data_IF_129517406496
#
_entry.id   IF_129517406496
#
_cell.length_a   1.000
_cell.length_b   1.000
_cell.length_c   1.000
_cell.angle_alpha   90.00
_cell.angle_beta   90.00
_cell.angle_gamma   90.00
#
_symmetry.space_group_name_H-M   'P 1'
#
loop_
_entity.id
_entity.type
_entity.pdbx_description
1 polymer ?
#
# COMPACT_ATOMS: atom_id res chain seq x y z
N UNK A 1 10.06 6.60 7.26
CA UNK A 1 9.81 7.57 6.66
C UNK A 1 9.10 7.27 5.47
N UNK A 2 9.91 5.93 4.99
CA UNK A 2 9.07 5.93 3.15
C UNK A 2 7.83 5.02 3.39
N UNK A 3 7.16 4.80 4.44
CA UNK A 3 6.34 4.04 5.11
C UNK A 3 5.44 5.09 4.70
N UNK A 4 5.16 6.04 5.53
CA UNK A 4 4.26 7.28 5.50
C UNK A 4 4.18 7.57 4.43
N UNK A 5 5.11 8.18 3.52
CA UNK A 5 5.06 8.61 1.67
C UNK A 5 3.98 7.64 1.12
N UNK A 6 3.99 6.40 1.46
CA UNK A 6 3.27 5.70 0.76
C UNK A 6 1.75 5.19 0.60
N UNK A 7 1.73 5.60 2.36
CA UNK A 7 0.44 5.33 2.91
C UNK A 7 -0.21 6.96 2.06
N UNK A 8 0.23 8.10 2.53
CA UNK A 8 0.19 9.89 1.95
C UNK A 8 -0.59 9.73 0.38
N UNK A 9 0.68 8.66 -0.32
CA UNK A 9 0.14 8.81 -1.66
C UNK A 9 -0.77 7.75 -2.14
N UNK A 10 -1.26 6.91 -1.72
CA UNK A 10 -2.15 5.72 -1.85
C UNK A 10 -3.37 6.38 -1.48
N UNK A 11 -3.57 7.11 -0.14
CA UNK A 11 -4.80 7.93 0.42
C UNK A 11 -4.98 9.18 -0.89
N UNK A 12 -3.87 9.63 -1.11
CA UNK A 12 -4.58 11.00 -2.33
C UNK A 12 -4.84 10.12 -3.17
N UNK A 13 -4.11 9.05 -4.35
CA UNK A 13 -4.55 8.43 -5.45
C UNK A 13 -6.60 7.84 -5.33
N UNK A 14 -6.13 7.23 -4.17
CA UNK A 14 -8.18 7.08 -4.23
C UNK A 14 -8.76 8.16 -3.58
N UNK A 15 -8.62 9.00 -3.15
CA UNK A 15 -9.50 9.92 -2.72
C UNK A 15 -9.73 11.04 -3.90
N UNK A 16 -8.74 10.90 -4.78
CA UNK A 16 -8.47 11.77 -5.93
C UNK A 16 -9.60 10.87 -7.32
N UNK A 17 -9.80 9.31 -7.48
CA UNK A 17 -10.24 8.84 -8.37
C UNK A 17 -12.00 8.60 -7.91
N UNK A 18 -12.07 8.42 -6.17
CA UNK A 18 -13.57 7.77 -6.28
C UNK A 18 -13.98 9.75 -5.76
N UNK A 19 -13.46 10.81 -5.78
CA UNK A 19 -14.12 11.87 -5.49
C UNK A 19 -13.93 12.67 -7.16
N UNK A 20 -13.63 12.45 -8.16
CA UNK A 20 -13.75 12.65 -9.41
C UNK A 20 -15.18 12.65 -10.11
N UNK A 21 -15.90 11.73 -9.76
CA UNK A 21 -17.05 11.64 -10.12
C UNK A 21 -18.01 12.61 -9.35
N UNK A 22 -17.78 13.27 -8.01
CA UNK A 22 -18.05 14.69 -7.54
C UNK A 22 -17.99 15.26 -7.90
N UNK A 23 -16.59 16.03 -8.31
CA UNK A 23 -15.94 16.57 -9.22
C UNK A 23 -16.74 17.37 -10.27
N UNK A 24 -16.83 16.09 -11.45
CA UNK A 24 -17.30 16.17 -12.68
C UNK A 24 -19.16 16.69 -12.74
N UNK A 25 -19.92 16.00 -11.69
CA UNK A 25 -21.31 16.27 -11.14
C UNK A 25 -21.24 17.65 -11.02
N UNK A 26 -20.20 18.50 -9.91
CA UNK A 26 -20.34 19.62 -9.55
C UNK A 26 -19.86 20.60 -10.34
N UNK A 27 -19.20 20.26 -11.84
CA UNK A 27 -18.92 21.19 -12.74
C UNK A 27 -20.32 20.77 -14.19
N UNK A 28 -20.98 19.72 -13.71
CA UNK A 28 -22.29 20.00 -14.49
C UNK A 28 -23.32 20.68 -13.68
N UNK A 29 -23.26 20.81 -12.93
CA UNK A 29 -24.28 21.40 -11.54
C UNK A 29 -23.78 21.98 -10.70
N UNK A 30 -23.75 23.26 -10.81
CA UNK A 30 -23.03 24.34 -10.42
C UNK A 30 -24.19 25.24 -9.29
N UNK A 31 -24.74 24.32 -8.92
CA UNK A 31 -25.73 25.09 -7.77
C UNK A 31 -26.47 24.38 -6.74
N UNK A 32 -25.58 23.16 -6.56
CA UNK A 32 -26.26 22.34 -5.42
C UNK A 32 -25.46 22.67 -4.17
N UNK A 33 -26.45 23.38 -3.27
CA UNK A 33 -25.59 23.46 -2.09
C UNK A 33 -25.26 21.53 -1.01
N UNK A 34 -24.18 21.03 -1.07
CA UNK A 34 -23.67 20.09 -0.76
C UNK A 34 -22.37 19.62 -0.86
N UNK A 35 -21.85 19.55 0.25
CA UNK A 35 -19.98 18.85 0.08
C UNK A 35 -20.29 17.28 -0.67
N UNK A 36 -19.19 16.71 -0.66
CA UNK A 36 -19.43 14.92 -1.35
C UNK A 36 -20.08 14.28 -0.32
N UNK A 37 -20.54 13.48 -0.52
CA UNK A 37 -21.78 12.60 0.50
C UNK A 37 -20.10 11.88 1.64
N UNK A 38 -20.91 12.15 2.40
CA UNK A 38 -19.87 11.18 3.46
C UNK A 38 -19.04 9.80 3.06
N UNK A 39 -20.26 9.03 2.62
CA UNK A 39 -20.05 7.73 2.15
C UNK A 39 -19.45 7.93 1.00
N UNK A 40 -18.90 8.43 -0.10
CA UNK A 40 -18.23 8.92 -1.43
C UNK A 40 -16.65 9.27 -0.86
N UNK A 41 -16.30 9.52 0.30
CA UNK A 41 -15.47 9.74 1.38
C UNK A 41 -14.54 8.21 2.18
N UNK A 42 -15.66 7.71 2.76
CA UNK A 42 -15.48 6.90 3.74
C UNK A 42 -15.11 5.45 2.77
N UNK A 43 -15.50 5.39 1.77
CA UNK A 43 -15.19 4.38 0.78
C UNK A 43 -13.74 4.05 0.23
N UNK A 44 -13.36 5.12 -0.30
CA UNK A 44 -11.84 5.23 -0.63
C UNK A 44 -10.92 5.07 0.43
N UNK A 45 -11.21 6.07 1.40
CA UNK A 45 -10.14 5.89 2.48
C UNK A 45 -10.05 4.52 3.08
N UNK A 46 -11.28 3.51 3.51
CA UNK A 46 -10.82 2.36 3.94
C UNK A 46 -9.96 1.22 2.83
N UNK A 47 -10.69 1.99 1.40
CA UNK A 47 -10.17 0.75 0.45
C UNK A 47 -8.35 0.98 0.17
N UNK A 48 -7.43 2.92 0.62
CA UNK A 48 -6.47 3.27 0.16
C UNK A 48 -5.94 2.54 1.78
N UNK A 49 -6.57 2.48 2.47
CA UNK A 49 -6.26 1.90 4.11
C UNK A 49 -5.70 0.38 3.91
N UNK A 50 -6.91 -0.41 3.43
CA UNK A 50 -6.99 -1.60 3.36
C UNK A 50 -5.39 -2.22 2.46
N UNK A 51 -5.18 -1.98 1.15
CA UNK A 51 -4.43 -1.38 0.34
C UNK A 51 -2.94 -1.49 0.67
N UNK A 52 -2.82 -0.53 1.13
CA UNK A 52 -1.38 0.13 2.18
C UNK A 52 -1.37 -1.07 2.98
N UNK A 53 -1.80 -1.46 3.85
CA UNK A 53 -1.61 -2.36 4.63
C UNK A 53 -0.97 -3.90 3.97
N UNK A 54 -1.80 -4.55 3.15
CA UNK A 54 -1.50 -5.46 2.52
C UNK A 54 -0.59 -5.46 1.43
N UNK A 55 0.11 -4.02 0.99
CA UNK A 55 1.39 -3.87 0.01
C UNK A 55 2.61 -3.90 1.31
N UNK A 56 2.34 -3.19 2.47
CA UNK A 56 3.10 -3.70 3.64
C UNK A 56 3.76 -4.91 3.84
N UNK A 57 2.78 -5.67 4.12
CA UNK A 57 2.75 -6.88 4.42
C UNK A 57 3.47 -7.90 3.41
N UNK A 58 3.28 -7.34 2.26
CA UNK A 58 3.93 -8.41 0.66
C UNK A 58 5.16 -7.60 0.97
N UNK A 59 5.93 -6.57 1.13
CA UNK A 59 7.30 -5.99 1.32
C UNK A 59 7.64 -6.45 2.23
N UNK A 60 7.22 -6.58 3.56
CA UNK A 60 7.44 -7.55 4.59
C UNK A 60 8.10 -9.03 3.80
N UNK A 61 7.16 -9.29 3.54
CA UNK A 61 7.32 -11.41 3.36
C UNK A 61 8.06 -11.21 2.60
N UNK A 62 8.45 -9.93 1.48
CA UNK A 62 9.55 -10.29 0.24
C UNK A 62 11.18 -9.98 1.31
N UNK A 63 11.01 -9.02 2.30
CA UNK A 63 12.15 -8.78 2.83
C UNK A 63 12.93 -10.52 3.96
N UNK A 64 11.51 -10.81 4.54
CA UNK A 64 11.54 -11.77 4.86
C UNK A 64 12.41 -13.08 4.46
N UNK A 65 11.53 -13.14 3.03
CA UNK A 65 12.52 -14.41 1.78
C UNK A 65 13.66 -14.33 1.67
N UNK A 66 14.12 -12.87 1.53
CA UNK A 66 15.45 -12.37 0.83
C UNK A 66 16.63 -12.50 2.48
N UNK A 67 16.19 -12.53 3.51
CA UNK A 67 17.07 -12.83 4.39
C UNK A 67 17.15 -14.29 5.06
N UNK A 68 16.21 -14.85 4.42
CA UNK A 68 16.02 -16.41 4.72
C UNK A 68 17.15 -17.05 3.50
N UNK A 69 17.11 -16.59 2.52
CA UNK A 69 17.29 -16.94 1.37
C UNK A 69 19.36 -17.11 1.67
N UNK A 70 19.64 -15.59 2.16
CA UNK A 70 20.89 -15.16 2.75
C UNK A 70 21.59 -16.22 3.83
N UNK A 71 20.42 -16.72 4.68
CA UNK A 71 20.61 -17.27 6.00
C UNK A 71 21.16 -18.52 5.44
N UNK A 72 20.45 -19.26 4.75
CA UNK A 72 20.27 -20.24 3.86
C UNK A 72 21.77 -20.79 3.24
N UNK A 73 21.98 -19.68 2.53
CA UNK A 73 23.37 -19.48 1.33
C UNK A 73 24.36 -19.64 2.84
N UNK A 74 24.74 -18.93 3.90
CA UNK A 74 25.31 -19.08 4.73
C UNK A 74 25.54 -20.29 5.13
N UNK A 75 24.88 -20.58 5.98
CA UNK A 75 24.64 -22.11 6.51
C UNK A 75 25.06 -23.11 5.40
N UNK A 76 24.91 -23.09 4.51
CA UNK A 76 25.39 -24.16 3.24
C UNK A 76 26.75 -23.92 3.42
N UNK A 77 27.36 -22.66 3.06
CA UNK A 77 28.95 -22.29 3.18
C UNK A 77 29.26 -22.93 4.42
N UNK A 78 28.75 -22.81 5.61
CA UNK A 78 29.11 -23.44 6.66
C UNK A 78 29.28 -24.84 7.11
N UNK A 79 28.20 -25.74 6.49
CA UNK A 79 28.04 -26.68 6.39
C UNK A 79 28.70 -27.43 5.49
N UNK A 80 29.17 -26.89 4.27
CA UNK A 80 30.01 -27.63 3.14
C UNK A 80 31.91 -27.00 3.44
N UNK A 81 32.10 -26.45 4.72
CA UNK A 81 33.45 -26.35 5.13
C UNK A 81 33.25 -27.52 6.33
N UNK A 82 32.50 -27.51 7.30
CA UNK A 82 31.98 -28.56 8.29
C UNK A 82 31.83 -29.81 8.13
N UNK A 83 31.37 -30.36 7.11
CA UNK A 83 31.52 -31.66 6.35
C UNK A 83 32.33 -32.28 5.68
N UNK A 84 32.88 -31.53 5.33
CA UNK A 84 34.16 -32.00 3.93
C UNK A 84 35.51 -32.40 4.94
N UNK A 85 35.23 -32.31 6.25
CA UNK A 85 36.59 -33.02 6.78
C UNK A 85 36.10 -34.51 7.27
#
# INVERSE_FOLDING_TARGET
MLFVISLILNILVFLLLFNLPWLVERRKRPGQPGGPPFKSVVMPVTLGVALTILDAMRLQFFMQMGILMVLAAVLYGIFSIFLRK
#
